data_IF_285105966968
#
_entry.id   IF_285105966968
#
_cell.length_a   1.000
_cell.length_b   1.000
_cell.length_c   1.000
_cell.angle_alpha   90.00
_cell.angle_beta   90.00
_cell.angle_gamma   90.00
#
_symmetry.space_group_name_H-M   'P 1'
#
loop_
_entity.id
_entity.type
_entity.pdbx_description
1 polymer ?
#
# COMPACT_ATOMS: atom_id res chain seq x y z
N UNK A 1 -7.39 -24.81 5.42
CA UNK A 1 -5.94 -24.96 5.52
C UNK A 1 -5.36 -23.36 5.23
N UNK A 2 -6.14 -22.08 5.90
CA UNK A 2 -5.42 -20.88 5.56
C UNK A 2 -4.47 -20.52 6.06
N UNK A 3 -3.65 -19.45 6.09
CA UNK A 3 -2.82 -18.83 6.74
C UNK A 3 -2.83 -18.83 8.26
N UNK A 4 -4.00 -18.14 8.32
CA UNK A 4 -3.98 -17.71 10.07
C UNK A 4 -4.29 -19.28 10.58
N UNK A 5 -4.65 -20.30 10.16
CA UNK A 5 -4.75 -21.71 10.78
C UNK A 5 -3.45 -22.48 11.35
N UNK A 6 -2.41 -21.48 10.15
CA UNK A 6 -1.03 -22.06 10.48
C UNK A 6 0.26 -21.40 11.27
N UNK A 7 -0.70 -19.94 11.01
CA UNK A 7 0.30 -19.21 11.31
C UNK A 7 -0.28 -17.70 11.85
N UNK A 8 -1.04 -18.16 12.95
CA UNK A 8 -1.94 -17.04 13.95
C UNK A 8 -1.20 -15.89 14.25
N UNK A 9 -0.11 -15.96 14.99
CA UNK A 9 0.25 -14.41 15.73
C UNK A 9 1.03 -14.52 14.66
N UNK A 10 1.46 -14.40 13.73
CA UNK A 10 2.32 -13.51 12.62
C UNK A 10 0.92 -12.77 11.85
N UNK A 11 -0.09 -13.33 11.85
CA UNK A 11 -1.08 -12.66 11.07
C UNK A 11 -1.68 -11.78 11.86
N UNK A 12 -1.54 -11.84 13.60
CA UNK A 12 -2.16 -11.30 14.28
C UNK A 12 -1.31 -9.87 13.99
N UNK A 13 -0.03 -9.93 14.45
CA UNK A 13 0.92 -8.96 14.80
C UNK A 13 1.36 -8.26 12.83
N UNK A 14 0.42 -8.61 11.50
CA UNK A 14 1.03 -8.44 10.61
C UNK A 14 -0.83 -7.30 10.40
N UNK A 15 -1.77 -7.82 11.18
CA UNK A 15 -3.36 -6.85 10.94
C UNK A 15 -3.24 -5.60 12.03
N UNK A 16 -2.26 -5.77 13.07
CA UNK A 16 -1.95 -4.96 14.06
C UNK A 16 -1.48 -3.45 13.19
N UNK A 17 0.11 -3.92 12.48
CA UNK A 17 0.79 -3.09 11.35
C UNK A 17 0.14 -2.28 11.01
N UNK A 18 -0.91 -3.37 10.06
CA UNK A 18 -2.03 -2.41 8.76
C UNK A 18 -2.75 -1.30 9.08
N UNK A 19 -3.26 -1.85 10.67
CA UNK A 19 -3.97 -0.78 11.50
C UNK A 19 -3.43 0.49 11.98
N UNK A 20 -2.00 0.66 12.62
CA UNK A 20 -0.94 1.50 12.43
C UNK A 20 -0.65 2.52 11.19
N UNK A 21 -0.19 1.78 10.14
CA UNK A 21 0.04 2.05 9.08
C UNK A 21 -0.90 3.05 8.60
N UNK A 22 -2.54 2.77 8.39
CA UNK A 22 -4.18 3.30 8.11
C UNK A 22 -4.07 4.97 9.30
N UNK A 23 -3.83 4.31 10.26
CA UNK A 23 -3.73 5.51 11.61
C UNK A 23 -2.30 6.33 11.04
N UNK A 24 -1.48 6.20 10.29
CA UNK A 24 -0.27 7.15 10.20
C UNK A 24 -1.01 8.02 9.26
N UNK A 25 -1.52 7.36 7.97
CA UNK A 25 -1.68 8.24 6.18
C UNK A 25 -2.97 8.81 6.70
N UNK A 26 -4.21 8.39 7.16
CA UNK A 26 -5.63 8.43 6.85
C UNK A 26 -6.26 7.56 6.25
N UNK A 27 -7.40 7.33 6.86
CA UNK A 27 -8.01 6.08 5.76
C UNK A 27 -8.27 6.49 4.45
N UNK A 28 -8.66 7.73 4.21
CA UNK A 28 -9.19 7.92 2.42
C UNK A 28 -7.48 7.58 1.63
N UNK A 29 -6.93 8.08 2.21
CA UNK A 29 -5.02 7.97 1.16
C UNK A 29 -5.10 6.12 1.48
N UNK A 30 -4.61 5.51 2.70
CA UNK A 30 -4.99 4.16 3.08
C UNK A 30 -5.23 3.10 2.00
N UNK A 31 -6.83 3.67 1.49
CA UNK A 31 -8.06 3.05 0.78
C UNK A 31 -7.45 3.22 -0.63
N UNK A 32 -7.01 4.94 -0.96
CA UNK A 32 -6.22 4.81 -2.37
C UNK A 32 -5.11 4.15 -2.94
N UNK A 33 -3.94 3.83 -1.47
CA UNK A 33 -3.07 3.03 -1.63
C UNK A 33 -2.91 1.71 -1.93
N UNK A 34 -3.87 1.33 -1.11
CA UNK A 34 -4.29 -0.17 -1.04
C UNK A 34 -4.76 -0.66 -2.49
N UNK A 35 -5.86 0.16 -3.10
CA UNK A 35 -6.50 -0.07 -4.00
C UNK A 35 -5.49 0.14 -5.35
N UNK A 36 -4.90 1.30 -5.77
CA UNK A 36 -3.55 1.37 -6.67
C UNK A 36 -2.30 -0.32 -6.40
N UNK A 37 -2.22 -0.52 -5.51
CA UNK A 37 -1.09 -1.96 -4.85
C UNK A 37 -1.99 -3.19 -5.64
N UNK A 38 -3.22 -2.99 -5.00
CA UNK A 38 -3.92 -4.35 -5.68
C UNK A 38 -4.07 -4.13 -6.69
N UNK A 39 -4.29 -3.82 -7.62
CA UNK A 39 -4.70 -3.34 -9.10
C UNK A 39 -3.60 -3.36 -9.85
N UNK A 40 -2.17 -3.07 -9.18
CA UNK A 40 -0.99 -3.37 -10.09
C UNK A 40 -0.74 -4.98 -9.56
N UNK A 41 -0.68 -5.26 -8.58
CA UNK A 41 -0.27 -6.90 -7.98
C UNK A 41 -1.29 -7.80 -8.58
N UNK A 42 -2.74 -7.49 -8.99
CA UNK A 42 -3.59 -8.88 -9.32
C UNK A 42 -3.82 -8.58 -10.68
N UNK A 43 -3.19 -7.65 -11.41
CA UNK A 43 -3.52 -7.13 -12.64
C UNK A 43 -5.04 -6.97 -13.47
N UNK A 44 -5.79 -6.46 -12.25
CA UNK A 44 -7.15 -6.15 -12.42
C UNK A 44 -7.55 -4.13 -12.23
N UNK A 45 -7.99 -3.79 -13.71
CA UNK A 45 -8.36 -2.57 -13.87
C UNK A 45 -8.71 -1.71 -12.31
N UNK A 46 -7.71 -1.09 -12.18
CA UNK A 46 -8.51 0.01 -10.87
C UNK A 46 -9.70 0.92 -11.13
N UNK A 47 -10.31 1.42 -10.44
CA UNK A 47 -11.46 2.29 -10.75
C UNK A 47 -11.03 3.78 -10.19
N UNK A 48 -9.80 3.51 -9.79
CA UNK A 48 -9.04 4.22 -9.51
C UNK A 48 -8.53 5.70 -10.37
N UNK A 49 -8.78 5.36 -11.94
CA UNK A 49 -8.40 6.08 -13.18
C UNK A 49 -9.36 6.86 -13.59
N UNK A 50 -10.53 7.44 -12.40
CA UNK A 50 -11.47 8.16 -12.79
C UNK A 50 -11.55 9.71 -12.58
N UNK A 51 -12.80 10.51 -12.90
CA UNK A 51 -13.10 11.81 -11.94
C UNK A 51 -13.09 11.79 -10.50
N UNK A 52 -11.92 12.49 -9.69
CA UNK A 52 -12.33 12.64 -8.55
C UNK A 52 -10.93 12.75 -7.49
N UNK A 53 -9.39 12.35 -8.38
CA UNK A 53 -8.33 12.18 -7.42
C UNK A 53 -8.09 14.10 -7.60
N UNK A 54 -7.39 14.27 -6.37
CA UNK A 54 -7.19 15.76 -6.13
C UNK A 54 -5.15 15.76 -6.09
N UNK A 55 -4.41 16.28 -6.51
CA UNK A 55 -3.07 16.93 -6.96
C UNK A 55 -2.32 16.08 -5.87
N UNK A 56 -2.81 15.51 -4.48
CA UNK A 56 -2.37 15.34 -3.57
C UNK A 56 -2.52 13.61 -4.03
N UNK A 57 -3.58 13.09 -3.95
CA UNK A 57 -3.60 11.85 -4.42
C UNK A 57 -3.16 11.62 -5.20
N UNK A 58 -3.01 12.23 -6.56
CA UNK A 58 -2.20 11.91 -7.65
C UNK A 58 -0.49 11.80 -7.46
N UNK A 59 0.36 13.07 -6.91
CA UNK A 59 1.20 12.76 -6.44
C UNK A 59 2.03 11.30 -5.83
N UNK A 60 1.38 11.39 -4.79
CA UNK A 60 1.33 9.83 -4.10
C UNK A 60 1.00 8.74 -4.95
N UNK A 61 0.25 8.71 -5.44
CA UNK A 61 -0.02 7.62 -6.49
C UNK A 61 1.07 7.35 -7.17
N UNK A 62 1.83 8.76 -7.59
CA UNK A 62 2.78 8.32 -8.66
C UNK A 62 4.20 8.11 -7.86
N UNK A 63 3.95 8.22 -6.59
CA UNK A 63 5.41 7.75 -5.87
C UNK A 63 4.97 6.21 -5.42
N UNK A 64 3.98 5.68 -5.14
CA UNK A 64 3.55 4.45 -4.76
C UNK A 64 3.94 3.34 -6.24
N UNK A 65 3.50 3.70 -7.43
CA UNK A 65 4.19 3.11 -8.85
C UNK A 65 5.02 3.37 -8.89
N UNK A 66 5.84 4.27 -8.68
CA UNK A 66 7.60 3.50 -8.74
C UNK A 66 8.24 2.97 -7.95
N UNK A 67 7.57 3.26 -6.61
CA UNK A 67 7.99 2.75 -5.17
C UNK A 67 7.68 0.78 -5.91
N UNK A 68 6.44 0.45 -6.34
CA UNK A 68 6.21 -1.36 -6.68
C UNK A 68 6.89 -1.75 -7.65
N UNK A 69 7.05 -0.59 -8.75
CA UNK A 69 7.52 -1.21 -9.90
C UNK A 69 9.12 -1.26 -9.90
N UNK A 70 9.58 -0.11 -9.50
CA UNK A 70 11.14 -0.42 -9.27
C UNK A 70 11.47 1.14 -8.29
N UNK A 71 11.78 0.33 -7.05
CA UNK A 71 12.46 1.85 -6.36
C UNK A 71 13.36 2.22 -6.16
N UNK A 72 14.47 1.63 -6.55
CA UNK A 72 15.87 1.96 -7.25
C UNK A 72 15.63 2.87 -8.14
N UNK A 73 14.80 3.18 -9.08
CA UNK A 73 14.65 4.20 -9.96
C UNK A 73 13.64 5.00 -9.44
N UNK A 74 13.60 4.97 -8.30
CA UNK A 74 12.51 6.47 -7.33
C UNK A 74 13.23 7.91 -7.84
N UNK A 75 12.52 8.74 -8.70
CA UNK A 75 13.12 9.58 -8.99
C UNK A 75 12.69 10.84 -7.55
N UNK A 76 13.95 11.61 -7.47
CA UNK A 76 13.79 12.92 -6.96
C UNK A 76 12.79 13.83 -6.97
N UNK A 77 12.04 13.94 -8.51
CA UNK A 77 11.12 14.74 -8.67
C UNK A 77 10.05 14.15 -7.69
N UNK A 78 9.43 12.88 -8.35
CA UNK A 78 8.52 11.96 -7.66
C UNK A 78 8.56 12.38 -6.07
N UNK A 79 9.92 12.07 -5.43
CA UNK A 79 9.39 12.10 -3.70
C UNK A 79 9.16 13.50 -3.78
N UNK A 80 9.99 14.49 -4.57
CA UNK A 80 9.45 15.81 -3.97
C UNK A 80 8.17 16.56 -4.13
N UNK A 81 7.58 15.87 -4.91
CA UNK A 81 5.99 15.76 -5.32
C UNK A 81 4.84 15.50 -4.57
N UNK A 82 5.64 14.35 -4.32
CA UNK A 82 5.02 13.75 -2.77
C UNK A 82 4.95 14.03 -1.51
N UNK A 83 5.91 14.42 -0.92
CA UNK A 83 6.75 15.27 0.42
C UNK A 83 5.83 16.65 0.53
N UNK A 84 5.96 17.30 -0.58
CA UNK A 84 4.95 18.85 -0.23
C UNK A 84 4.03 18.78 0.17
N UNK A 85 3.05 17.07 0.58
CA UNK A 85 1.92 17.51 0.97
C UNK A 85 1.48 17.18 2.03
N UNK A 86 2.96 16.72 2.65
CA UNK A 86 3.24 16.41 4.44
C UNK A 86 4.06 17.23 5.51
N UNK A 87 3.68 16.49 6.17
CA UNK A 87 4.43 17.35 7.26
C UNK A 87 5.40 17.10 7.70
N UNK A 88 6.85 17.41 8.63
CA UNK A 88 7.95 16.65 8.69
C UNK A 88 7.99 15.42 9.63
N UNK A 89 8.26 14.58 8.73
CA UNK A 89 8.23 12.66 8.90
C UNK A 89 7.16 11.89 8.29
N UNK A 90 6.23 12.93 7.87
CA UNK A 90 4.94 12.23 7.14
C UNK A 90 5.07 11.80 5.82
N UNK A 91 6.17 12.06 5.28
CA UNK A 91 6.71 11.02 3.98
C UNK A 91 7.01 9.98 4.46
N UNK A 92 7.79 9.66 5.52
CA UNK A 92 8.40 8.46 5.96
C UNK A 92 7.29 7.42 6.57
N UNK A 93 6.13 8.47 7.41
CA UNK A 93 5.03 7.78 7.47
C UNK A 93 4.24 7.01 6.28
N UNK A 94 4.32 7.96 5.25
CA UNK A 94 3.66 7.03 3.88
C UNK A 94 4.30 6.10 3.23
N UNK A 95 5.63 6.17 3.05
CA UNK A 95 6.54 5.16 2.36
C UNK A 95 6.33 3.68 3.42
N UNK A 96 6.23 3.97 4.75
CA UNK A 96 6.42 3.14 5.98
C UNK A 96 5.08 2.31 5.38
N UNK A 97 3.99 2.95 5.55
CA UNK A 97 2.27 2.43 5.48
C UNK A 97 2.06 1.74 4.00
N UNK A 98 3.09 2.34 2.85
CA UNK A 98 2.63 1.81 1.95
C UNK A 98 3.40 0.17 1.85
N UNK A 99 4.26 0.27 2.21
CA UNK A 99 5.54 -1.62 2.37
C UNK A 99 4.45 -2.15 3.21
N UNK A 100 4.11 -1.58 4.24
CA UNK A 100 3.22 -2.69 4.76
C UNK A 100 2.04 -3.36 3.85
N UNK A 101 1.07 -2.08 3.52
CA UNK A 101 0.23 -2.07 2.94
C UNK A 101 0.37 -3.34 1.66
N UNK A 102 1.91 -3.31 0.91
CA UNK A 102 2.20 -4.56 -0.02
C UNK A 102 2.49 -5.82 0.37
N UNK A 103 3.08 -5.35 1.68
CA UNK A 103 3.73 -6.63 2.13
C UNK A 103 2.31 -7.84 2.33
N UNK A 104 1.20 -7.10 2.97
CA UNK A 104 -0.25 -7.32 3.51
C UNK A 104 -0.85 -8.11 1.87
N UNK A 105 -0.55 -7.09 0.90
CA UNK A 105 -1.35 -7.40 -0.36
C UNK A 105 -0.46 -8.46 -0.90
N UNK A 106 0.54 -8.50 -1.03
CA UNK A 106 1.15 -9.95 -1.32
C UNK A 106 1.17 -11.45 -1.11
N UNK A 107 0.72 -11.22 0.22
CA UNK A 107 1.13 -12.29 1.18
C UNK A 107 -0.71 -12.90 1.18
N UNK A 108 -1.67 -11.97 0.91
CA UNK A 108 -2.95 -12.45 0.73
C UNK A 108 -3.03 -12.58 -0.38
N UNK A 109 -2.30 -12.70 -1.73
CA UNK A 109 -2.32 -13.09 -3.15
C UNK A 109 -1.52 -14.66 -2.66
N UNK A 110 -0.50 -14.65 -2.34
CA UNK A 110 0.46 -16.02 -2.09
C UNK A 110 -0.72 -16.62 -1.16
N UNK A 111 -0.95 -16.55 -0.20
CA UNK A 111 -2.17 -17.42 0.47
C UNK A 111 -3.58 -18.01 0.32
N UNK A 112 -3.65 -17.16 -1.10
CA UNK A 112 -4.86 -17.00 -2.12
C UNK A 112 -4.85 -18.16 -3.27
N UNK A 113 -3.37 -18.32 -3.64
CA UNK A 113 -3.00 -19.45 -4.29
C UNK A 113 -2.41 -20.40 -3.73
N UNK A 114 -1.95 -20.85 -2.58
CA UNK A 114 -1.54 -21.60 -1.85
C UNK A 114 -2.01 -22.37 -0.59
N UNK A 115 -2.59 -21.47 0.40
CA UNK A 115 -3.92 -21.61 1.06
C UNK A 115 -5.35 -21.90 1.33
N UNK A 116 -5.35 -21.70 0.23
CA UNK A 116 -7.09 -21.18 0.35
C UNK A 116 -7.63 -19.76 0.63
N UNK A 117 -6.65 -18.63 1.23
CA UNK A 117 -6.81 -17.37 1.96
C UNK A 117 -5.53 -17.32 2.82
N UNK A 118 -5.98 -16.04 3.21
CA UNK A 118 -5.46 -15.28 4.35
C UNK A 118 -6.65 -15.79 5.78
N UNK A 119 -7.64 -15.85 5.50
CA UNK A 119 -8.79 -16.12 6.56
C UNK A 119 -8.20 -16.16 7.91
#
# INVERSE_FOLDING_TARGET
MTLTELQPEPVELLGAACSRATSLIGPDLAALVSARITATLSGVPSTLDGDGLDDRDRDCLALVDQMLIDVASVSDATVASAARHFDSGGLSDFVTATYVTEARIRLGIAADLLLGGMA
#
